data_IF_290643788679
#
_entry.id   IF_290643788679
#
_cell.length_a   1.000
_cell.length_b   1.000
_cell.length_c   1.000
_cell.angle_alpha   90.00
_cell.angle_beta   90.00
_cell.angle_gamma   90.00
#
_symmetry.space_group_name_H-M   'P 1'
#
loop_
_entity.id
_entity.type
_entity.pdbx_description
1 polymer ?
#
# COMPACT_ATOMS: atom_id res chain seq x y z
N UNK A 1 37.63 19.41 -67.31
CA UNK A 1 37.48 19.62 -66.17
C UNK A 1 36.24 19.59 -65.54
N UNK A 2 36.24 18.04 -64.15
CA UNK A 2 34.81 17.51 -63.90
C UNK A 2 34.83 18.42 -62.89
N UNK A 3 33.21 18.08 -62.59
CA UNK A 3 32.58 19.11 -61.37
C UNK A 3 33.09 18.26 -60.10
N UNK A 4 33.64 18.79 -59.27
CA UNK A 4 33.39 18.38 -58.04
C UNK A 4 31.21 18.23 -57.47
N UNK A 5 31.02 16.83 -57.12
CA UNK A 5 29.59 16.86 -56.10
C UNK A 5 30.06 16.94 -54.82
N UNK A 6 29.59 17.75 -54.36
CA UNK A 6 29.27 18.13 -53.04
C UNK A 6 28.81 17.08 -52.46
N UNK A 7 29.20 16.24 -51.22
CA UNK A 7 27.91 15.72 -50.66
C UNK A 7 27.28 16.42 -49.21
N UNK A 8 25.83 15.96 -49.00
CA UNK A 8 25.59 16.28 -48.12
C UNK A 8 25.65 16.48 -46.88
N UNK A 9 25.93 16.91 -46.10
CA UNK A 9 26.25 17.14 -44.52
C UNK A 9 25.01 16.52 -43.81
N UNK A 10 25.35 15.37 -43.44
CA UNK A 10 24.62 14.68 -42.51
C UNK A 10 24.18 15.76 -41.49
N UNK A 11 23.32 16.64 -40.65
CA UNK A 11 22.99 17.42 -39.26
C UNK A 11 23.01 16.70 -38.62
N UNK A 12 23.62 16.30 -37.90
CA UNK A 12 23.73 16.10 -36.28
C UNK A 12 22.90 16.25 -35.53
N UNK A 13 21.39 15.85 -35.46
CA UNK A 13 20.24 16.03 -34.77
C UNK A 13 19.97 14.89 -34.38
N UNK A 14 20.40 13.95 -33.21
CA UNK A 14 20.02 13.18 -32.51
C UNK A 14 21.21 12.85 -31.32
N UNK A 15 21.45 13.41 -30.37
CA UNK A 15 21.51 12.93 -28.81
C UNK A 15 20.58 14.44 -28.23
N UNK A 16 19.53 14.53 -27.64
CA UNK A 16 18.74 14.61 -26.63
C UNK A 16 18.89 13.50 -25.72
N UNK A 17 19.75 13.54 -25.18
CA UNK A 17 19.91 12.24 -24.07
C UNK A 17 18.83 12.48 -23.12
N UNK A 18 18.06 11.37 -23.58
CA UNK A 18 16.79 11.24 -22.23
C UNK A 18 17.45 11.48 -20.75
N UNK A 19 17.51 12.26 -20.39
CA UNK A 19 18.20 12.60 -18.84
C UNK A 19 17.05 11.81 -17.85
N UNK A 20 16.57 10.84 -17.41
CA UNK A 20 15.84 10.20 -16.70
C UNK A 20 16.06 11.56 -15.26
N UNK A 21 15.60 11.89 -14.92
CA UNK A 21 16.20 12.67 -13.59
C UNK A 21 16.13 12.06 -12.65
N UNK A 22 17.41 12.16 -12.08
CA UNK A 22 17.78 11.92 -10.56
C UNK A 22 16.59 11.38 -9.54
N UNK A 23 16.34 10.05 -9.07
CA UNK A 23 15.77 10.11 -8.29
C UNK A 23 15.92 10.94 -7.19
N UNK A 24 15.04 12.16 -5.65
CA UNK A 24 15.13 12.42 -5.14
C UNK A 24 14.91 11.79 -3.62
N UNK A 25 15.97 12.13 -2.68
CA UNK A 25 15.69 11.45 -1.24
C UNK A 25 14.80 12.41 -0.80
N UNK A 26 13.82 11.80 -0.46
CA UNK A 26 12.60 12.86 0.57
C UNK A 26 12.30 11.42 2.02
N UNK A 27 12.11 12.09 3.11
CA UNK A 27 11.61 11.68 4.28
C UNK A 27 10.26 11.14 4.16
N UNK A 28 9.98 9.98 4.71
CA UNK A 28 8.41 9.37 4.83
C UNK A 28 7.83 10.23 5.04
N UNK A 29 7.53 11.06 6.16
CA UNK A 29 6.71 12.25 6.84
C UNK A 29 7.09 13.45 5.62
N UNK A 30 7.91 13.24 4.53
CA UNK A 30 7.41 14.90 3.38
C UNK A 30 6.88 14.08 2.30
N UNK A 31 6.58 12.75 2.17
CA UNK A 31 5.70 11.91 0.98
C UNK A 31 4.35 11.71 1.69
N UNK A 32 3.90 11.81 2.43
CA UNK A 32 2.69 11.55 3.46
C UNK A 32 2.48 11.89 4.76
N UNK A 33 0.76 12.17 4.86
CA UNK A 33 0.27 12.79 6.05
C UNK A 33 0.34 10.80 6.70
N UNK A 34 -0.49 10.61 8.39
CA UNK A 34 -0.22 9.98 9.14
C UNK A 34 -1.52 9.53 10.11
N UNK A 35 -2.48 8.59 9.90
CA UNK A 35 -3.33 8.64 11.29
C UNK A 35 -3.14 6.91 11.55
N UNK A 36 -4.68 6.98 12.42
CA UNK A 36 -4.47 5.58 13.49
C UNK A 36 -6.35 5.96 13.93
N UNK A 37 -6.12 4.93 14.91
CA UNK A 37 -7.83 4.65 15.46
C UNK A 37 -8.03 3.88 16.48
N UNK A 38 -8.74 3.80 16.79
CA UNK A 38 -8.92 2.84 18.35
C UNK A 38 -9.85 2.01 18.58
N UNK A 39 -9.85 1.22 19.26
CA UNK A 39 -11.32 0.25 19.18
C UNK A 39 -12.09 0.87 20.43
N UNK A 40 -13.00 0.81 19.62
CA UNK A 40 -14.84 0.74 20.30
C UNK A 40 -14.71 0.22 21.88
N UNK A 41 -15.70 1.00 22.85
CA UNK A 41 -16.01 0.38 23.96
C UNK A 41 -16.38 -1.08 23.36
N UNK A 42 -15.86 -2.14 23.80
CA UNK A 42 -16.19 -4.18 23.00
C UNK A 42 -17.51 -4.31 24.38
N UNK A 43 -17.42 -3.62 25.79
CA UNK A 43 -18.58 -3.83 26.60
C UNK A 43 -20.31 -3.09 26.02
N UNK A 44 -20.09 -2.48 24.79
CA UNK A 44 -20.98 -1.52 24.58
C UNK A 44 -21.64 -2.34 23.01
N UNK A 45 -22.49 -3.11 23.14
CA UNK A 45 -23.22 -3.86 21.76
C UNK A 45 -23.23 -2.95 20.75
N UNK A 46 -23.79 -2.06 21.27
CA UNK A 46 -24.40 -1.07 19.96
C UNK A 46 -23.49 -0.44 19.36
N UNK A 47 -22.46 -0.62 19.61
CA UNK A 47 -21.12 -0.55 18.88
C UNK A 47 -20.93 -1.50 17.27
N UNK A 48 -21.63 -2.56 18.09
CA UNK A 48 -20.88 -3.63 16.93
C UNK A 48 -22.11 -4.20 16.25
N UNK A 49 -23.24 -4.56 16.78
CA UNK A 49 -24.25 -4.68 16.42
C UNK A 49 -25.15 -4.24 15.29
N UNK A 50 -25.28 -5.18 13.85
CA UNK A 50 -25.75 -4.28 12.77
C UNK A 50 -24.70 -3.40 11.82
N UNK A 51 -23.24 -3.13 12.63
CA UNK A 51 -22.72 -2.39 12.20
C UNK A 51 -22.84 -2.15 10.55
N UNK A 52 -22.46 -1.56 9.80
CA UNK A 52 -22.63 -1.44 8.47
C UNK A 52 -20.81 -0.75 7.91
N UNK A 53 -20.15 0.00 9.00
CA UNK A 53 -18.75 0.50 8.82
C UNK A 53 -17.98 -0.31 9.06
N UNK A 54 -17.09 -0.39 7.57
CA UNK A 54 -15.72 -0.83 7.84
C UNK A 54 -14.59 -0.54 9.18
N UNK A 55 -14.36 -1.69 9.80
CA UNK A 55 -13.21 -1.26 10.94
C UNK A 55 -12.06 -2.58 10.34
N UNK A 56 -10.87 -1.64 10.34
CA UNK A 56 -9.85 -2.28 10.18
C UNK A 56 -8.76 -3.03 11.27
N UNK A 57 -8.90 -3.83 11.38
CA UNK A 57 -7.68 -4.64 12.14
C UNK A 57 -6.39 -5.06 12.00
N UNK A 58 -5.52 -5.91 12.47
CA UNK A 58 -4.31 -6.43 11.60
C UNK A 58 -4.91 -7.70 11.44
N UNK A 59 -5.89 -8.35 11.76
CA UNK A 59 -6.37 -9.63 11.08
C UNK A 59 -7.18 -9.71 9.73
N UNK A 60 -7.10 -8.60 9.16
CA UNK A 60 -7.95 -8.30 7.90
C UNK A 60 -7.18 -7.63 6.91
N UNK A 61 -5.51 -7.64 7.48
CA UNK A 61 -4.43 -6.93 6.43
C UNK A 61 -3.82 -8.08 5.66
N UNK A 62 -4.18 -9.16 5.22
CA UNK A 62 -4.18 -10.33 4.47
C UNK A 62 -3.56 -10.52 3.14
N UNK A 63 -4.04 -9.30 2.51
CA UNK A 63 -3.97 -9.10 0.47
C UNK A 63 -3.70 -7.37 0.96
N UNK A 64 -2.84 -7.36 -0.41
CA UNK A 64 -2.08 -5.66 -0.64
C UNK A 64 -3.33 -4.79 -1.36
N UNK A 65 -4.56 -5.22 -0.81
CA UNK A 65 -6.19 -4.65 -1.15
C UNK A 65 -7.15 -5.17 -0.31
N UNK A 66 -7.93 -4.11 0.04
CA UNK A 66 -8.84 -4.24 1.17
C UNK A 66 -10.22 -3.70 0.64
N UNK A 67 -10.89 -4.76 0.48
CA UNK A 67 -12.37 -4.77 -0.02
C UNK A 67 -13.53 -4.49 1.14
N UNK A 68 -13.27 -4.76 2.53
CA UNK A 68 -13.89 -5.24 3.50
C UNK A 68 -13.10 -5.82 4.64
N UNK A 69 -13.77 -5.74 5.56
CA UNK A 69 -13.42 -6.01 6.94
C UNK A 69 -13.86 -7.83 7.66
N UNK A 70 -13.39 -8.19 8.61
CA UNK A 70 -14.18 -9.34 9.41
C UNK A 70 -14.74 -9.12 10.18
N UNK A 71 -15.08 -7.47 10.69
CA UNK A 71 -15.67 -6.84 11.83
C UNK A 71 -16.24 -6.01 11.22
N UNK A 72 -17.36 -5.16 11.41
CA UNK A 72 -18.24 -3.97 11.01
C UNK A 72 -18.51 -3.28 12.51
N UNK A 73 -18.36 -2.27 12.59
CA UNK A 73 -19.02 -1.28 13.57
C UNK A 73 -19.90 -0.69 13.08
N UNK A 74 -21.23 0.39 14.15
CA UNK A 74 -21.93 0.97 13.82
C UNK A 74 -21.82 2.60 13.27
N UNK A 75 -22.58 3.10 13.10
CA UNK A 75 -22.31 4.68 12.69
C UNK A 75 -22.10 5.03 14.54
N UNK A 76 -22.40 4.94 15.54
CA UNK A 76 -22.38 4.84 16.92
C UNK A 76 -20.60 4.73 17.63
N UNK A 77 -20.74 3.21 17.32
CA UNK A 77 -19.10 2.64 17.37
C UNK A 77 -18.19 3.55 16.41
N UNK A 78 -17.75 3.95 15.30
CA UNK A 78 -17.35 4.80 14.31
C UNK A 78 -17.19 6.66 14.61
N UNK A 79 -18.16 6.71 15.52
CA UNK A 79 -18.07 8.12 15.96
C UNK A 79 -17.27 9.47 16.38
N UNK A 80 -16.57 8.48 16.84
CA UNK A 80 -14.91 9.31 17.17
C UNK A 80 -13.60 8.87 16.76
N UNK A 81 -14.14 7.89 15.49
CA UNK A 81 -13.02 7.53 14.61
C UNK A 81 -12.65 8.21 13.39
N UNK A 82 -11.80 8.30 13.09
CA UNK A 82 -11.47 9.07 11.30
C UNK A 82 -11.82 8.17 10.22
N UNK A 83 -12.90 8.04 9.53
CA UNK A 83 -13.37 7.81 8.01
C UNK A 83 -12.49 7.65 7.15
N UNK A 84 -11.26 7.12 7.18
CA UNK A 84 -10.23 7.11 5.77
C UNK A 84 -10.87 6.80 4.62
N UNK A 85 -10.54 7.85 3.35
CA UNK A 85 -10.97 7.45 2.12
C UNK A 85 -10.27 6.11 1.40
N UNK A 86 -10.87 5.79 0.50
CA UNK A 86 -10.42 4.43 -0.37
C UNK A 86 -8.72 5.27 -0.90
N UNK A 87 -7.95 4.71 -1.50
CA UNK A 87 -7.04 5.15 -1.80
C UNK A 87 -5.90 5.15 -0.65
N UNK A 88 -6.83 5.31 0.70
CA UNK A 88 -5.60 5.27 2.26
C UNK A 88 -4.76 4.08 2.07
N UNK A 89 -3.42 3.99 2.29
CA UNK A 89 -2.50 2.65 2.76
C UNK A 89 -2.77 2.59 4.11
N UNK A 90 -2.93 1.34 4.63
CA UNK A 90 -3.23 0.60 6.10
C UNK A 90 -1.81 0.38 6.65
N UNK A 91 -0.96 -0.28 7.18
CA UNK A 91 0.06 -0.38 7.68
C UNK A 91 -0.15 -1.31 8.71
N UNK A 92 0.24 -2.84 9.51
CA UNK A 92 -0.25 -3.77 10.82
C UNK A 92 1.13 -2.34 11.75
N UNK A 93 0.91 -1.94 12.89
CA UNK A 93 2.30 -1.41 13.56
C UNK A 93 2.20 -2.56 14.67
N UNK A 94 1.27 -2.92 15.13
CA UNK A 94 1.35 -4.46 16.17
C UNK A 94 0.74 -5.19 16.16
N UNK A 95 1.41 -6.37 16.05
CA UNK A 95 0.67 -7.74 16.05
C UNK A 95 2.01 -8.98 16.09
N UNK A 96 1.54 -10.08 16.32
CA UNK A 96 2.28 -11.17 16.46
C UNK A 96 2.67 -11.96 14.64
N UNK A 97 2.11 -11.12 13.82
CA UNK A 97 2.43 -11.42 12.52
C UNK A 97 3.61 -10.56 12.32
N UNK A 98 3.92 -9.22 12.90
CA UNK A 98 4.82 -9.10 12.36
C UNK A 98 6.65 -9.52 12.67
N UNK A 99 6.28 -11.03 13.13
CA UNK A 99 7.45 -11.67 13.50
C UNK A 99 7.87 -12.24 11.83
N UNK A 100 7.08 -12.15 11.32
CA UNK A 100 7.25 -13.01 9.55
C UNK A 100 7.47 -12.15 8.57
N UNK A 101 6.52 -11.06 8.67
CA UNK A 101 6.02 -10.10 7.63
C UNK A 101 5.70 -8.78 8.00
N UNK A 102 5.90 -7.39 7.44
CA UNK A 102 5.02 -6.09 7.47
C UNK A 102 3.88 -6.05 6.57
N UNK A 103 2.45 -6.46 7.10
CA UNK A 103 1.62 -6.47 6.41
C UNK A 103 1.14 -4.88 5.70
N UNK A 104 1.10 -4.57 4.66
CA UNK A 104 0.49 -3.40 4.17
C UNK A 104 -0.51 -3.88 3.03
N UNK A 105 -1.32 -2.44 3.14
CA UNK A 105 -2.66 -2.44 2.16
C UNK A 105 -3.16 -1.29 1.56
N UNK A 106 -3.74 -1.20 0.42
CA UNK A 106 -4.77 -0.29 0.07
C UNK A 106 -5.77 -0.35 0.22
N UNK A 107 -6.92 0.75 1.02
CA UNK A 107 -8.31 0.90 1.63
C UNK A 107 -9.08 0.32 -0.18
N UNK A 108 -9.96 -0.24 -0.57
CA UNK A 108 -10.87 -0.05 -1.75
C UNK A 108 -12.10 0.61 -1.09
N UNK A 109 -12.45 0.65 -0.51
CA UNK A 109 -13.47 1.25 0.44
C UNK A 109 -13.18 1.95 1.77
N UNK A 110 -13.83 3.13 1.81
CA UNK A 110 -13.80 4.19 2.87
C UNK A 110 -14.00 3.65 4.59
N UNK A 111 -13.25 3.64 5.32
CA UNK A 111 -12.47 2.47 6.24
C UNK A 111 -12.43 3.54 7.49
N UNK A 112 -12.15 2.80 8.77
CA UNK A 112 -11.89 3.38 9.77
C UNK A 112 -11.04 2.16 10.55
N UNK A 113 -10.18 2.32 11.26
CA UNK A 113 -8.90 1.75 11.57
C UNK A 113 -9.03 1.45 13.38
N UNK A 114 -8.39 0.37 13.28
CA UNK A 114 -8.24 0.67 15.18
C UNK A 114 -6.48 0.86 15.74
N UNK A 115 -6.28 0.97 16.62
CA UNK A 115 -5.06 0.72 17.59
C UNK A 115 -3.79 0.21 17.18
N UNK A 116 -3.94 -0.76 16.33
CA UNK A 116 -2.58 -1.43 15.53
C UNK A 116 -2.36 -1.36 14.26
N UNK A 117 -3.03 -0.49 13.84
CA UNK A 117 -2.96 0.19 12.54
C UNK A 117 -2.67 1.57 12.16
N UNK A 118 -1.78 1.81 11.23
CA UNK A 118 -1.31 2.86 10.82
C UNK A 118 -1.98 3.70 9.74
N UNK A 119 -2.60 4.30 9.27
CA UNK A 119 -2.93 4.89 8.14
C UNK A 119 -2.03 5.49 7.35
N UNK A 120 -1.18 5.62 6.26
CA UNK A 120 -0.77 6.74 5.36
C UNK A 120 -1.06 7.26 4.28
N UNK A 121 -1.58 8.40 3.85
CA UNK A 121 -2.01 9.16 3.18
C UNK A 121 -0.92 9.80 2.49
N UNK A 122 -0.63 9.35 1.20
CA UNK A 122 -0.01 10.36 0.23
C UNK A 122 -0.37 11.72 0.12
N UNK A 123 0.57 12.33 0.04
CA UNK A 123 0.22 13.80 -0.25
C UNK A 123 0.05 13.84 -1.88
N UNK A 124 -0.57 14.95 -2.38
CA UNK A 124 -0.68 15.19 -3.71
C UNK A 124 0.26 14.94 -4.93
N UNK A 125 1.31 15.16 -4.26
CA UNK A 125 2.48 15.02 -5.05
C UNK A 125 2.95 12.94 -5.15
N UNK A 126 2.23 12.57 -4.84
CA UNK A 126 3.24 11.17 -4.58
C UNK A 126 1.78 9.99 -4.69
N UNK A 127 2.21 8.89 -5.41
CA UNK A 127 1.41 8.29 -6.13
C UNK A 127 1.25 6.93 -4.97
N UNK A 128 -0.29 6.83 -4.30
CA UNK A 128 -0.09 5.97 -3.20
C UNK A 128 -0.10 4.86 -4.08
N UNK A 129 -0.20 3.98 -5.26
CA UNK A 129 -0.10 2.50 -5.54
C UNK A 129 1.72 2.74 -5.51
N UNK A 130 2.38 3.69 -6.39
CA UNK A 130 3.38 3.72 -6.02
C UNK A 130 4.25 3.48 -4.46
N UNK A 131 3.66 4.18 -3.64
CA UNK A 131 4.61 4.08 -2.37
C UNK A 131 4.29 2.58 -1.64
N UNK A 132 2.75 2.02 -2.33
CA UNK A 132 2.22 0.52 -1.80
C UNK A 132 3.36 -0.42 -1.91
N UNK A 133 3.69 -0.19 -3.75
CA UNK A 133 4.79 -0.97 -4.06
C UNK A 133 5.96 -1.43 -3.38
N UNK A 134 6.50 0.39 -3.00
CA UNK A 134 7.37 0.94 -2.05
C UNK A 134 7.66 -0.68 -0.99
N UNK A 135 6.33 -0.14 0.36
CA UNK A 135 6.48 -0.68 1.17
C UNK A 135 6.46 -2.51 0.77
N UNK A 136 5.91 -2.93 -0.12
CA UNK A 136 5.60 -4.54 -0.52
C UNK A 136 6.69 -4.95 -1.01
N UNK A 137 7.75 -4.36 -1.67
CA UNK A 137 9.08 -4.44 -2.29
C UNK A 137 10.55 -4.93 -1.17
N UNK A 138 9.97 -3.55 -0.19
CA UNK A 138 10.89 -3.87 1.30
C UNK A 138 10.60 -3.99 2.17
N UNK A 139 9.48 -5.05 2.08
CA UNK A 139 8.91 -5.31 3.74
C UNK A 139 9.77 -6.19 4.85
N UNK A 140 10.70 -6.15 4.21
CA UNK A 140 11.78 -7.74 4.75
C UNK A 140 12.59 -6.65 5.75
N UNK A 141 13.60 -6.23 4.81
CA UNK A 141 14.31 -4.69 5.00
C UNK A 141 13.51 -3.93 6.08
N UNK A 142 12.53 -3.32 5.89
CA UNK A 142 11.33 -2.17 6.94
C UNK A 142 11.30 -3.17 7.99
N UNK A 143 11.16 -4.53 7.88
CA UNK A 143 10.75 -4.87 9.55
C UNK A 143 11.81 -5.30 10.40
N UNK A 144 13.21 -5.54 9.62
CA UNK A 144 14.29 -5.68 10.09
C UNK A 144 14.63 -4.21 11.03
N UNK A 145 14.57 -3.48 10.00
CA UNK A 145 15.16 -2.10 10.52
C UNK A 145 14.05 -1.32 11.72
N UNK A 146 13.21 -1.24 11.58
CA UNK A 146 11.80 -0.73 12.26
C UNK A 146 11.05 -1.33 13.16
N UNK A 147 11.25 -2.69 13.02
CA UNK A 147 10.90 -3.74 14.03
C UNK A 147 11.28 -3.84 15.67
N UNK A 148 10.41 -4.22 16.49
CA UNK A 148 10.49 -4.44 17.83
C UNK A 148 10.03 -5.53 18.02
N UNK A 149 11.15 -6.42 19.20
CA UNK A 149 10.31 -7.36 19.49
C UNK A 149 9.66 -6.95 20.92
N UNK A 150 8.48 -7.07 21.33
CA UNK A 150 8.02 -6.79 22.29
C UNK A 150 8.34 -8.23 23.13
N UNK A 151 7.47 -7.82 24.45
CA UNK A 151 7.51 -9.06 25.29
C UNK A 151 6.04 -10.43 25.32
N UNK A 152 5.19 -9.00 24.59
CA UNK A 152 3.62 -9.96 24.54
C UNK A 152 3.15 -9.71 22.78
N UNK A 153 3.73 -8.93 22.27
CA UNK A 153 3.44 -8.56 20.97
C UNK A 153 4.35 -7.51 20.17
N UNK A 154 4.88 -8.12 18.80
CA UNK A 154 5.84 -7.47 18.40
C UNK A 154 5.66 -5.97 18.04
N UNK A 155 6.42 -4.63 17.40
CA UNK A 155 4.99 -3.65 17.32
C UNK A 155 6.60 -3.33 16.12
N UNK A 156 6.00 -1.95 15.57
CA UNK A 156 6.94 -0.99 14.75
C UNK A 156 7.35 0.29 15.39
N UNK A 157 8.85 0.67 15.32
CA UNK A 157 9.08 1.84 15.52
C UNK A 157 8.62 3.18 14.41
N UNK A 158 7.26 3.27 14.49
CA UNK A 158 6.91 4.25 13.31
C UNK A 158 7.54 5.67 13.25
N UNK A 159 8.11 6.14 14.74
CA UNK A 159 8.43 7.23 14.89
C UNK A 159 9.91 7.15 13.95
N UNK A 160 10.64 6.21 14.30
CA UNK A 160 11.57 6.07 13.19
C UNK A 160 11.05 5.69 11.93
N UNK A 161 10.37 4.95 11.18
CA UNK A 161 10.15 4.79 10.06
C UNK A 161 9.76 6.09 9.31
N UNK A 162 8.87 6.79 9.78
CA UNK A 162 8.62 8.57 9.54
C UNK A 162 9.70 9.27 9.12
N UNK A 163 10.81 9.31 9.84
CA UNK A 163 12.33 10.03 9.34
C UNK A 163 12.87 9.23 8.59
N UNK A 164 12.61 7.60 8.04
CA UNK A 164 13.37 7.02 6.69
C UNK A 164 13.74 7.77 5.71
N UNK A 165 14.59 7.78 4.92
CA UNK A 165 14.80 8.55 3.46
C UNK A 165 14.36 7.13 2.60
N UNK A 166 13.90 7.56 1.96
CA UNK A 166 13.50 6.82 0.42
C UNK A 166 13.79 8.01 -1.04
N UNK A 167 14.13 7.13 -1.90
CA UNK A 167 14.36 7.26 -3.31
C UNK A 167 12.87 7.50 -3.85
N UNK A 168 12.52 8.84 -4.20
CA UNK A 168 11.43 9.26 -4.90
C UNK A 168 11.29 9.72 -6.27
N UNK A 169 11.02 8.72 -7.43
CA UNK A 169 10.84 9.00 -8.49
C UNK A 169 10.02 10.45 -8.69
N UNK A 170 9.91 10.61 -10.09
CA UNK A 170 9.11 12.12 -10.46
C UNK A 170 7.64 11.46 -10.56
N UNK A 171 6.60 12.23 -10.92
CA UNK A 171 5.39 11.74 -10.08
C UNK A 171 4.78 10.43 -11.94
N UNK A 172 5.12 11.35 -13.15
CA UNK A 172 4.57 10.25 -13.96
C UNK A 172 5.64 8.51 -13.77
N UNK A 173 6.81 8.94 -13.47
CA UNK A 173 7.16 7.51 -13.08
C UNK A 173 6.79 6.40 -12.34
N UNK A 174 6.23 7.24 -10.83
CA UNK A 174 5.68 6.95 -10.06
C UNK A 174 3.77 6.28 -10.14
N UNK A 175 3.36 6.77 -11.07
CA UNK A 175 2.11 6.44 -12.10
C UNK A 175 2.31 5.61 -12.41
N UNK A 176 3.56 5.42 -13.46
CA UNK A 176 3.96 4.36 -14.41
C UNK A 176 4.16 2.92 -13.31
N UNK A 177 5.04 2.76 -12.64
CA UNK A 177 5.68 2.06 -11.38
C UNK A 177 4.42 1.56 -10.97
N UNK A 178 3.59 2.66 -10.18
CA UNK A 178 2.07 1.71 -9.80
C UNK A 178 0.94 1.33 -10.24
N UNK A 179 0.79 1.65 -11.49
CA UNK A 179 -0.06 0.86 -12.65
C UNK A 179 0.45 -0.28 -13.12
N UNK A 180 1.98 -0.32 -13.05
CA UNK A 180 2.08 -1.63 -14.17
C UNK A 180 1.90 -2.41 -12.73
N UNK A 181 2.37 -2.17 -11.53
CA UNK A 181 2.23 -3.49 -10.66
C UNK A 181 0.87 -3.72 -10.26
N UNK A 182 -0.08 -2.83 -10.13
CA UNK A 182 -1.72 -2.79 -10.02
C UNK A 182 -1.91 -3.37 -11.14
N UNK A 183 -1.81 -3.83 -12.22
CA UNK A 183 -2.32 -4.95 -13.31
C UNK A 183 -1.55 -5.86 -13.18
N UNK A 184 -0.61 -6.42 -12.88
CA UNK A 184 -0.37 -7.46 -12.32
C UNK A 184 -0.47 -8.50 -11.25
N UNK A 185 -1.16 -7.25 -9.94
CA UNK A 185 -1.46 -8.09 -8.66
C UNK A 185 -2.95 -8.62 -9.62
N UNK A 186 -3.65 -7.79 -10.05
CA UNK A 186 -4.95 -8.23 -10.78
C UNK A 186 -4.89 -9.54 -11.67
N UNK A 187 -3.82 -9.44 -12.91
CA UNK A 187 -3.67 -10.38 -13.18
C UNK A 187 -2.81 -12.27 -12.65
N UNK A 188 -2.47 -11.87 -11.33
CA UNK A 188 -2.27 -12.94 -10.75
C UNK A 188 -3.96 -13.25 -9.83
N UNK A 189 -4.31 -12.12 -9.37
CA UNK A 189 -5.74 -12.48 -8.44
C UNK A 189 -6.92 -13.17 -9.52
N UNK A 190 -6.90 -12.82 -11.26
CA UNK A 190 -7.16 -13.62 -11.83
C UNK A 190 -7.22 -14.74 -12.14
N UNK A 191 -6.00 -15.11 -12.16
CA UNK A 191 -5.46 -16.89 -12.48
C UNK A 191 -5.65 -17.32 -11.26
N UNK A 192 -5.23 -17.02 -10.00
CA UNK A 192 -5.64 -17.97 -9.05
C UNK A 192 -7.47 -17.99 -8.63
N UNK A 193 -7.95 -17.80 -8.64
CA UNK A 193 -10.06 -17.30 -9.16
C UNK A 193 -10.15 -18.55 -9.55
N UNK A 194 -9.37 -18.44 -11.31
CA UNK A 194 -9.69 -19.58 -12.41
C UNK A 194 -9.16 -20.53 -12.02
N UNK A 195 -8.35 -20.98 -11.23
CA UNK A 195 -7.53 -22.36 -10.68
C UNK A 195 -8.48 -22.78 -9.39
N UNK A 196 -8.63 -22.18 -8.47
CA UNK A 196 -9.55 -21.97 -7.46
C UNK A 196 -11.24 -22.86 -7.97
N UNK A 197 -11.92 -21.71 -9.01
CA UNK A 197 -12.96 -22.46 -9.64
C UNK A 197 -13.19 -23.62 -10.54
N UNK A 198 -12.03 -23.75 -10.69
CA UNK A 198 -11.76 -25.66 -11.84
C UNK A 198 -11.32 -26.76 -10.87
N UNK A 199 -10.75 -26.62 -9.10
CA UNK A 199 -10.32 -27.27 -8.39
C UNK A 199 -11.65 -28.09 -8.11
N UNK A 200 -12.99 -27.60 -8.24
CA UNK A 200 -14.28 -27.95 -7.50
C UNK A 200 -15.29 -28.62 -8.31
N UNK A 201 -15.06 -29.58 -8.99
CA UNK A 201 -15.88 -30.59 -9.56
C UNK A 201 -16.03 -32.04 -9.17
N UNK A 202 -15.30 -32.11 -8.41
CA UNK A 202 -15.65 -34.25 -8.00
C UNK A 202 -15.75 -34.12 -6.56
N UNK A 203 -16.49 -33.62 -6.19
CA UNK A 203 -17.19 -33.77 -4.54
C UNK A 203 -18.89 -33.75 -4.39
N UNK A 204 -18.89 -33.43 -5.09
CA UNK A 204 -20.62 -33.68 -5.53
C UNK A 204 -21.15 -34.88 -5.94
N UNK A 205 -21.05 -36.44 -5.48
CA UNK A 205 -21.68 -37.34 -6.09
C UNK A 205 -21.04 -38.59 -5.06
N UNK A 206 -21.69 -38.30 -3.88
CA UNK A 206 -22.20 -39.88 -3.34
C UNK A 206 -22.97 -39.88 -1.68
#
# INVERSE_FOLDING_TARGET
MPAKCAAPRATAHLSQEYRTPAWEQRKLGEVATFGGGHTPSMSDSDNYEGGNVLWVTSQDVKSHYLDGTTTQITEKGAKELTLYPAGSLVMVTRSGILRHTLPVAELRKPSTVNQDIRVILPQENYYGQWLLQFFISRNKELLLEFGKTGTTVESVDFSKMRDMVLLTPSLPEQQQIGRYFARLDNLITLHQRKYDGCANPLFLER
#
